data_IF_552249637195
#
_entry.id   IF_552249637195
#
_cell.length_a   1.000
_cell.length_b   1.000
_cell.length_c   1.000
_cell.angle_alpha   90.00
_cell.angle_beta   90.00
_cell.angle_gamma   90.00
#
_symmetry.space_group_name_H-M   'P 1'
#
loop_
_entity.id
_entity.type
_entity.pdbx_description
1 polymer ?
#
# COMPACT_ATOMS: atom_id res chain seq x y z
N UNK A 1 32.92 -29.48 59.91
CA UNK A 1 32.72 -28.74 58.21
C UNK A 1 32.83 -27.26 58.26
N UNK A 2 33.92 -27.38 57.86
CA UNK A 2 35.31 -28.06 57.16
C UNK A 2 35.10 -28.78 55.98
N UNK A 3 35.38 -28.80 54.76
CA UNK A 3 37.15 -28.23 54.23
C UNK A 3 36.57 -27.73 53.13
N UNK A 4 37.59 -27.14 52.06
CA UNK A 4 38.66 -26.35 52.32
C UNK A 4 39.10 -24.91 51.73
N UNK A 5 40.17 -24.13 51.58
CA UNK A 5 41.41 -24.38 50.89
C UNK A 5 41.29 -23.95 49.08
N UNK A 6 41.74 -23.29 48.13
CA UNK A 6 42.98 -22.35 48.63
C UNK A 6 44.26 -22.67 47.86
N UNK A 7 45.46 -22.09 47.27
CA UNK A 7 45.87 -21.68 46.11
C UNK A 7 47.07 -23.02 46.40
N UNK A 8 46.98 -23.44 44.74
CA UNK A 8 48.38 -23.30 44.36
C UNK A 8 49.04 -23.18 42.97
N UNK A 9 50.18 -22.38 42.50
CA UNK A 9 50.14 -22.56 41.42
C UNK A 9 51.90 -23.33 40.56
N UNK A 10 51.55 -23.51 39.89
CA UNK A 10 53.36 -24.15 39.35
C UNK A 10 53.54 -24.02 37.48
N UNK A 11 54.79 -24.25 37.39
CA UNK A 11 54.60 -23.21 35.53
C UNK A 11 56.05 -23.90 35.07
N UNK A 12 55.72 -23.22 33.84
CA UNK A 12 56.50 -24.04 32.92
C UNK A 12 56.56 -25.40 32.80
N UNK A 13 57.23 -25.72 30.92
CA UNK A 13 58.58 -25.38 30.21
C UNK A 13 58.04 -24.80 28.84
N UNK A 14 58.93 -24.30 28.30
CA UNK A 14 59.18 -23.95 26.85
C UNK A 14 60.45 -24.08 25.95
N UNK A 15 60.05 -24.95 25.06
CA UNK A 15 61.05 -24.86 23.92
C UNK A 15 60.07 -25.79 22.89
N UNK A 16 60.23 -25.17 21.39
CA UNK A 16 61.52 -24.75 20.54
C UNK A 16 61.63 -25.98 19.46
N UNK A 17 60.88 -25.81 18.31
CA UNK A 17 61.89 -26.43 17.08
C UNK A 17 60.71 -25.75 16.34
N UNK A 18 61.10 -25.29 15.00
CA UNK A 18 60.43 -24.50 13.97
C UNK A 18 61.37 -25.70 12.29
N UNK A 19 60.88 -26.43 12.09
CA UNK A 19 61.41 -26.94 10.52
C UNK A 19 60.95 -26.77 9.65
N UNK A 20 61.02 -25.20 9.05
CA UNK A 20 60.29 -24.74 7.73
C UNK A 20 61.27 -26.04 6.58
N UNK A 21 60.50 -26.01 4.93
CA UNK A 21 60.36 -27.10 4.03
C UNK A 21 60.25 -28.30 3.72
N UNK A 22 59.39 -28.51 2.69
CA UNK A 22 59.07 -27.88 1.47
C UNK A 22 58.48 -28.06 0.35
N UNK A 23 58.30 -27.32 -0.28
CA UNK A 23 57.37 -27.57 -1.60
C UNK A 23 57.23 -28.54 -2.27
N UNK A 24 55.90 -29.03 -2.55
CA UNK A 24 55.13 -29.45 -3.92
C UNK A 24 53.59 -29.51 -3.80
N UNK A 25 52.91 -29.22 -5.08
CA UNK A 25 52.78 -28.74 -6.09
C UNK A 25 51.74 -27.68 -6.19
N UNK A 26 51.92 -27.16 -7.81
CA UNK A 26 50.79 -25.98 -7.93
C UNK A 26 49.83 -26.67 -8.43
N UNK A 27 48.56 -25.49 -7.86
CA UNK A 27 47.78 -25.45 -9.09
C UNK A 27 47.63 -23.64 -9.00
N UNK A 28 46.69 -23.38 -9.68
CA UNK A 28 46.30 -22.51 -10.29
C UNK A 28 44.46 -21.68 -10.84
N UNK A 29 43.98 -21.27 -9.39
CA UNK A 29 42.48 -21.03 -9.08
C UNK A 29 42.20 -21.24 -7.73
N UNK A 30 41.64 -20.05 -7.44
CA UNK A 30 40.86 -18.51 -8.23
C UNK A 30 41.08 -17.69 -6.64
N UNK A 31 40.82 -16.55 -7.11
CA UNK A 31 39.69 -15.77 -5.78
C UNK A 31 38.35 -16.23 -5.77
N UNK A 32 37.71 -16.46 -5.33
CA UNK A 32 36.20 -16.35 -4.42
C UNK A 32 36.01 -15.12 -4.54
N UNK A 33 36.31 -14.44 -5.29
CA UNK A 33 35.43 -12.99 -5.56
C UNK A 33 33.57 -13.00 -5.26
N UNK A 34 33.29 -13.85 -5.14
CA UNK A 34 31.83 -14.02 -4.71
C UNK A 34 31.06 -13.11 -4.61
N UNK A 35 31.02 -11.43 -5.34
CA UNK A 35 30.52 -10.69 -5.40
C UNK A 35 29.15 -11.01 -6.72
N UNK A 36 28.78 -12.00 -6.19
CA UNK A 36 27.45 -12.24 -6.59
C UNK A 36 26.82 -10.65 -6.65
N UNK A 37 26.96 -10.31 -7.81
CA UNK A 37 26.53 -8.74 -7.73
C UNK A 37 25.89 -8.29 -9.40
N UNK A 38 25.33 -9.62 -9.99
CA UNK A 38 24.78 -9.41 -11.45
C UNK A 38 22.76 -9.91 -10.98
N UNK A 39 22.68 -9.34 -10.09
CA UNK A 39 21.02 -9.23 -9.62
C UNK A 39 20.45 -8.46 -9.74
N UNK A 40 20.37 -7.36 -9.90
CA UNK A 40 19.90 -5.60 -10.44
C UNK A 40 18.00 -6.64 -10.85
N UNK A 41 17.49 -7.71 -10.52
CA UNK A 41 16.61 -8.41 -10.91
C UNK A 41 15.64 -7.82 -9.82
N UNK A 42 15.61 -6.39 -9.67
CA UNK A 42 14.66 -5.55 -9.60
C UNK A 42 13.93 -5.39 -10.90
N UNK A 43 13.10 -6.07 -11.98
CA UNK A 43 11.74 -6.36 -12.31
C UNK A 43 10.87 -6.22 -11.13
N UNK A 44 10.96 -5.10 -10.55
CA UNK A 44 9.46 -4.49 -9.97
C UNK A 44 8.71 -5.10 -11.62
N UNK A 45 7.82 -6.42 -11.38
CA UNK A 45 6.60 -6.30 -12.37
C UNK A 45 6.27 -5.00 -12.74
N UNK A 46 6.59 -3.96 -14.11
CA UNK A 46 6.29 -3.27 -14.06
C UNK A 46 4.19 -3.17 -14.14
N UNK A 47 3.53 -2.80 -13.69
CA UNK A 47 2.23 -2.99 -13.41
C UNK A 47 1.65 -1.93 -14.46
N UNK A 48 1.28 -2.71 -15.54
CA UNK A 48 0.23 -2.39 -16.55
C UNK A 48 -0.21 -0.34 -16.32
N UNK A 49 0.12 0.65 -16.99
CA UNK A 49 -1.02 2.09 -16.12
C UNK A 49 -1.81 1.75 -16.57
N UNK A 50 -3.12 1.90 -15.68
CA UNK A 50 -4.52 2.14 -15.58
C UNK A 50 -4.63 3.06 -17.16
N UNK A 51 -5.67 2.21 -18.31
CA UNK A 51 -5.98 3.43 -19.05
C UNK A 51 -7.40 3.99 -19.23
N UNK A 52 -7.79 4.57 -19.55
CA UNK A 52 -8.70 5.34 -19.49
C UNK A 52 -10.42 4.82 -19.66
N UNK A 53 -10.14 3.50 -20.21
CA UNK A 53 -11.03 2.75 -20.45
C UNK A 53 -11.31 1.61 -19.41
N UNK A 54 -10.23 1.44 -18.01
CA UNK A 54 -10.03 0.53 -16.71
C UNK A 54 -11.01 1.60 -15.49
N UNK A 55 -10.81 2.93 -15.41
CA UNK A 55 -11.13 3.80 -14.84
C UNK A 55 -12.89 3.75 -14.85
N UNK A 56 -13.50 4.24 -14.39
CA UNK A 56 -15.00 4.08 -14.00
C UNK A 56 -15.29 5.76 -13.67
N UNK A 57 -14.46 5.72 -12.73
CA UNK A 57 -14.33 7.35 -12.02
C UNK A 57 -13.72 8.12 -11.38
N UNK A 58 -12.98 9.34 -10.94
CA UNK A 58 -11.91 9.53 -9.91
C UNK A 58 -12.62 10.74 -9.51
N UNK A 59 -12.86 11.45 -8.29
CA UNK A 59 -13.65 12.61 -8.29
C UNK A 59 -13.27 12.64 -6.26
N UNK A 60 -13.17 14.04 -6.25
CA UNK A 60 -12.71 14.23 -5.21
C UNK A 60 -14.42 15.26 -4.12
N UNK A 61 -14.65 14.77 -2.96
CA UNK A 61 -15.55 15.33 -2.24
C UNK A 61 -15.20 16.50 -1.05
N UNK A 62 -15.57 17.43 -0.85
CA UNK A 62 -14.79 18.60 -0.26
C UNK A 62 -15.73 19.53 0.51
N UNK A 63 -15.59 20.18 1.52
CA UNK A 63 -16.35 20.87 1.95
C UNK A 63 -15.89 22.66 1.94
N UNK A 64 -16.61 23.71 1.18
CA UNK A 64 -15.97 24.87 1.02
C UNK A 64 -17.61 25.70 1.61
N UNK A 65 -17.10 26.63 2.55
CA UNK A 65 -18.01 27.66 2.85
C UNK A 65 -19.77 26.98 3.60
N UNK A 66 -19.32 25.56 4.05
CA UNK A 66 -20.46 24.59 4.72
C UNK A 66 -21.07 23.83 3.68
N UNK A 67 -20.90 24.33 2.48
CA UNK A 67 -21.15 23.22 1.59
C UNK A 67 -20.64 22.23 0.88
N UNK A 68 -20.89 20.98 0.86
CA UNK A 68 -20.21 19.74 0.25
C UNK A 68 -20.55 20.15 -1.39
N UNK A 69 -19.07 20.46 -1.85
CA UNK A 69 -18.55 20.05 -3.47
C UNK A 69 -18.08 18.77 -3.54
N UNK A 70 -18.27 18.27 -5.50
CA UNK A 70 -17.50 17.13 -5.64
C UNK A 70 -17.29 17.84 -7.15
N UNK A 71 -16.21 17.19 -7.37
CA UNK A 71 -15.69 17.41 -8.81
C UNK A 71 -15.10 16.06 -9.28
N UNK A 72 -14.80 15.96 -10.60
CA UNK A 72 -13.92 14.85 -10.97
C UNK A 72 -12.39 15.95 -10.87
N UNK A 73 -11.33 14.23 -10.74
CA UNK A 73 -10.23 14.34 -11.01
C UNK A 73 -9.46 14.23 -12.10
N UNK A 74 -8.24 14.57 -12.78
CA UNK A 74 -7.89 13.61 -14.30
C UNK A 74 -7.87 12.01 -13.71
N UNK A 75 -7.90 11.07 -14.66
CA UNK A 75 -7.67 10.20 -14.88
C UNK A 75 -5.98 9.17 -14.79
N UNK A 76 -5.46 10.31 -15.07
CA UNK A 76 -3.69 9.67 -14.56
C UNK A 76 -3.71 9.66 -12.98
N UNK A 77 -4.78 9.96 -12.33
CA UNK A 77 -4.68 9.95 -10.76
C UNK A 77 -4.77 8.20 -10.41
N UNK A 78 -5.13 7.22 -11.27
CA UNK A 78 -5.31 5.58 -11.16
C UNK A 78 -3.96 5.14 -11.18
N UNK A 79 -2.95 6.17 -11.45
CA UNK A 79 -1.27 5.91 -11.66
C UNK A 79 -0.51 6.05 -10.17
N UNK A 80 -0.93 7.31 -9.30
CA UNK A 80 0.20 7.97 -9.07
C UNK A 80 -0.56 8.46 -7.33
N UNK A 81 -0.21 7.87 -6.05
CA UNK A 81 -0.88 8.31 -5.21
C UNK A 81 -0.32 9.25 -4.80
N UNK A 82 0.98 9.34 -5.00
CA UNK A 82 1.51 10.65 -4.41
C UNK A 82 0.91 12.21 -4.91
N UNK A 83 0.62 12.15 -6.07
CA UNK A 83 -0.06 13.25 -6.52
C UNK A 83 -1.67 13.66 -6.52
N UNK A 84 -2.32 12.04 -6.07
CA UNK A 84 -3.36 12.05 -5.65
C UNK A 84 -3.85 12.51 -4.44
N UNK A 85 -2.72 12.20 -3.24
CA UNK A 85 -3.04 12.43 -2.54
C UNK A 85 -2.89 13.96 -2.28
N UNK A 86 -1.59 14.52 -2.99
CA UNK A 86 -1.54 15.86 -2.83
C UNK A 86 -1.83 16.76 -3.57
N UNK A 87 -3.10 16.31 -4.49
CA UNK A 87 -4.32 16.88 -5.56
C UNK A 87 -5.66 17.09 -4.24
N UNK A 88 -5.72 16.12 -3.64
CA UNK A 88 -6.86 16.53 -2.15
C UNK A 88 -6.24 17.34 -1.48
N UNK A 89 -4.85 17.21 -0.77
CA UNK A 89 -4.50 18.62 -0.04
C UNK A 89 -4.41 19.77 -0.44
N UNK A 90 -4.80 19.94 -1.35
CA UNK A 90 -5.12 21.83 -2.08
C UNK A 90 -6.23 21.94 -1.83
N UNK A 91 -7.52 20.97 -1.71
CA UNK A 91 -8.70 21.37 -1.48
C UNK A 91 -9.18 21.74 -0.08
N UNK A 92 -9.99 22.91 0.25
CA UNK A 92 -10.33 23.20 1.20
C UNK A 92 -11.34 22.56 1.59
N UNK A 93 -11.20 22.43 3.27
CA UNK A 93 -12.09 22.03 4.05
C UNK A 93 -11.73 21.35 5.60
N UNK A 94 -12.63 21.87 6.77
CA UNK A 94 -11.95 21.72 7.90
C UNK A 94 -12.21 20.03 8.78
N UNK A 95 -12.90 19.41 7.43
CA UNK A 95 -12.94 17.77 7.59
C UNK A 95 -12.14 17.31 7.06
N UNK A 96 -11.12 18.40 6.01
CA UNK A 96 -10.30 17.69 4.85
C UNK A 96 -11.45 17.07 3.62
N UNK A 97 -10.20 16.74 2.31
CA UNK A 97 -10.87 16.36 1.14
C UNK A 97 -11.21 14.83 1.39
N UNK A 98 -11.95 14.00 0.41
CA UNK A 98 -11.79 12.27 0.03
C UNK A 98 -12.20 11.99 -1.33
N UNK A 99 -11.05 11.33 -1.85
CA UNK A 99 -11.02 11.58 -2.78
C UNK A 99 -11.98 9.44 -3.13
N UNK A 100 -12.85 9.46 -4.20
CA UNK A 100 -13.52 8.18 -4.04
C UNK A 100 -13.39 7.72 -5.79
N UNK A 101 -12.63 6.46 -5.46
CA UNK A 101 -12.06 5.56 -6.97
C UNK A 101 -12.45 4.45 -7.31
N UNK A 102 -12.88 4.55 -8.69
CA UNK A 102 -13.41 2.97 -8.71
C UNK A 102 -12.97 2.47 -10.06
N UNK A 103 -12.58 0.84 -10.32
CA UNK A 103 -11.51 1.03 -11.56
C UNK A 103 -12.70 -0.13 -11.65
N UNK A 104 -12.57 -0.77 -13.32
CA UNK A 104 -13.16 -1.88 -13.56
C UNK A 104 -14.59 -2.44 -13.39
N UNK A 105 -15.33 -1.08 -12.50
CA UNK A 105 -16.37 -1.77 -11.09
C UNK A 105 -16.30 -3.24 -10.21
N UNK A 106 -14.90 -3.21 -10.23
CA UNK A 106 -14.71 -4.50 -8.85
C UNK A 106 -13.75 -4.03 -7.73
N UNK A 107 -12.92 -2.79 -8.29
CA UNK A 107 -11.85 -2.20 -6.92
C UNK A 107 -12.38 -0.53 -6.72
N UNK A 108 -12.27 -1.17 -5.43
CA UNK A 108 -12.73 0.81 -4.55
C UNK A 108 -11.82 1.53 -3.88
N UNK A 109 -11.55 2.59 -4.43
CA UNK A 109 -10.54 3.31 -3.47
C UNK A 109 -11.15 4.35 -2.72
N UNK A 110 -10.40 4.52 -1.27
CA UNK A 110 -10.84 6.02 -0.67
C UNK A 110 -9.63 6.33 -0.15
N UNK A 111 -9.50 7.40 -0.51
CA UNK A 111 -8.40 8.37 0.27
C UNK A 111 -8.97 9.64 0.64
N UNK A 112 -8.65 10.05 2.08
CA UNK A 112 -8.34 11.09 2.58
C UNK A 112 -8.09 12.13 3.58
N UNK A 113 -7.72 13.12 3.24
CA UNK A 113 -6.68 13.85 3.06
C UNK A 113 -6.95 15.55 4.26
N UNK A 114 -6.39 15.09 5.52
CA UNK A 114 -6.48 16.42 6.55
C UNK A 114 -5.44 17.44 6.64
N UNK A 115 -4.65 17.92 6.12
CA UNK A 115 -3.53 18.67 6.37
C UNK A 115 -2.47 17.96 6.02
N UNK A 116 -1.96 16.90 7.03
CA UNK A 116 -1.06 15.96 7.17
C UNK A 116 -1.16 14.36 7.60
N UNK A 117 -2.30 14.22 7.83
CA UNK A 117 -3.03 13.17 8.25
C UNK A 117 -2.94 12.66 6.40
N UNK A 118 -3.23 11.75 6.27
CA UNK A 118 -3.66 10.45 5.43
C UNK A 118 -4.22 9.28 5.79
N UNK A 119 -5.23 9.17 5.13
CA UNK A 119 -6.79 7.87 5.44
C UNK A 119 -6.06 7.08 4.32
N UNK A 120 -6.40 5.85 4.23
CA UNK A 120 -6.21 4.80 3.37
C UNK A 120 -7.78 3.77 3.55
N UNK A 121 -8.14 3.47 2.60
CA UNK A 121 -8.98 2.10 2.38
C UNK A 121 -9.09 2.00 0.79
N UNK A 122 -8.71 0.27 0.76
CA UNK A 122 -8.54 0.04 -0.42
C UNK A 122 -9.47 -1.40 -0.34
N UNK A 123 -10.53 -1.52 -0.72
CA UNK A 123 -11.92 -2.86 -0.86
C UNK A 123 -11.26 -4.23 -1.23
N UNK A 124 -9.94 -4.53 -2.04
CA UNK A 124 -9.54 -5.95 -2.27
C UNK A 124 -7.95 -5.86 -2.27
N UNK A 125 -7.09 -6.44 -1.42
CA UNK A 125 -6.06 -6.40 -1.50
C UNK A 125 -4.85 -7.29 -3.09
N UNK A 126 -5.75 -8.20 -3.44
CA UNK A 126 -5.23 -8.92 -4.47
C UNK A 126 -5.58 -7.92 -5.62
N UNK A 127 -6.13 -6.66 -6.02
CA UNK A 127 -5.75 -5.78 -6.61
C UNK A 127 -4.82 -5.21 -6.81
N UNK A 128 -3.21 -5.00 -5.61
CA UNK A 128 -2.17 -4.73 -5.68
C UNK A 128 -1.39 -5.57 -6.51
N UNK A 129 -1.74 -6.68 -7.01
CA UNK A 129 -1.14 -7.17 -7.92
C UNK A 129 -1.38 -7.28 -9.57
N UNK A 130 -2.19 -6.19 -9.63
CA UNK A 130 -3.19 -5.72 -11.56
C UNK A 130 -2.70 -4.38 -11.78
N UNK A 131 -2.84 -3.24 -10.30
CA UNK A 131 -3.54 -2.15 -10.27
C UNK A 131 -1.88 -1.34 -9.73
N UNK A 132 -1.70 -0.22 -10.23
CA UNK A 132 -0.70 0.80 -9.76
C UNK A 132 -1.20 1.19 -8.69
N UNK A 133 -1.83 1.98 -8.56
CA UNK A 133 -2.73 2.93 -7.31
C UNK A 133 -2.95 1.82 -6.23
N UNK A 134 -3.31 0.87 -6.06
CA UNK A 134 -3.63 -0.32 -5.43
C UNK A 134 -1.84 -0.69 -5.18
N UNK A 135 -1.21 -1.02 -5.34
CA UNK A 135 0.32 -1.64 -5.27
C UNK A 135 0.89 -0.11 -4.39
N UNK A 136 0.87 0.83 -3.98
CA UNK A 136 0.91 2.36 -3.53
C UNK A 136 0.48 2.49 -2.54
N UNK A 137 -0.75 1.75 -2.66
CA UNK A 137 -1.69 1.74 -1.59
C UNK A 137 -0.81 0.59 -0.42
N UNK A 138 -1.22 -0.98 -0.75
CA UNK A 138 -0.18 -1.57 0.01
C UNK A 138 1.15 -1.34 0.56
N UNK A 139 1.65 -0.51 0.00
CA UNK A 139 3.41 -0.18 -0.06
C UNK A 139 2.96 1.14 1.60
N UNK A 140 2.33 1.57 0.99
CA UNK A 140 2.00 3.00 2.04
C UNK A 140 1.22 2.68 3.35
N UNK A 141 0.40 1.35 3.21
CA UNK A 141 0.27 0.73 4.40
C UNK A 141 0.73 -0.02 5.14
N UNK A 142 1.66 -0.59 4.69
CA UNK A 142 2.53 -1.80 5.09
C UNK A 142 2.10 -3.04 5.02
N UNK A 143 1.14 -3.09 4.65
CA UNK A 143 0.02 -4.76 4.25
C UNK A 143 0.76 -5.62 3.24
N UNK A 144 0.76 -6.91 3.49
CA UNK A 144 0.82 -7.82 2.42
C UNK A 144 0.16 -7.93 1.29
N UNK A 145 1.01 -8.30 0.21
CA UNK A 145 -0.39 -8.54 -1.07
C UNK A 145 -0.23 -9.95 -1.06
N UNK A 146 -1.33 -10.70 -1.26
CA UNK A 146 -1.22 -12.36 -1.63
C UNK A 146 -1.27 -12.41 -2.70
N UNK A 147 -0.53 -14.41 -3.30
CA UNK A 147 -0.07 -14.28 -3.87
C UNK A 147 -1.15 -14.66 -5.32
N UNK A 148 -0.65 -14.66 -6.28
CA UNK A 148 -2.20 -14.41 -7.44
C UNK A 148 -2.65 -15.65 -7.45
N UNK A 149 -2.73 -16.82 -7.45
CA UNK A 149 -3.19 -17.80 -6.80
C UNK A 149 -3.74 -18.50 -5.74
N UNK A 150 -3.68 -17.31 -4.99
CA UNK A 150 -4.93 -17.40 -4.44
C UNK A 150 -6.18 -16.89 -3.68
N UNK A 151 -6.76 -17.14 -3.02
CA UNK A 151 -8.63 -17.24 -2.81
C UNK A 151 -9.17 -16.13 -1.29
N UNK A 152 -7.71 -15.60 -0.68
CA UNK A 152 -8.14 -15.19 0.64
C UNK A 152 -7.95 -13.51 0.27
N UNK A 153 -8.73 -12.41 -0.49
CA UNK A 153 -8.94 -11.30 -0.53
C UNK A 153 -9.31 -10.84 0.69
N UNK A 154 -8.97 -9.66 1.34
CA UNK A 154 -9.71 -8.82 2.05
C UNK A 154 -9.10 -6.93 1.67
N UNK A 155 -10.64 -6.29 2.35
CA UNK A 155 -10.34 -5.04 2.20
C UNK A 155 -8.90 -4.25 3.38
N UNK A 156 -8.11 -3.60 3.12
CA UNK A 156 -7.23 -3.23 4.22
C UNK A 156 -7.28 -1.66 4.01
N UNK A 157 -6.62 -1.19 5.15
CA UNK A 157 -6.65 0.21 5.34
C UNK A 157 -7.61 0.56 6.80
N UNK A 158 -7.79 2.11 6.88
CA UNK A 158 -9.02 2.19 7.65
C UNK A 158 -9.94 2.29 7.65
N UNK A 159 -10.99 1.15 7.89
CA UNK A 159 -12.66 0.81 8.01
C UNK A 159 -13.44 2.17 8.21
N UNK A 160 -12.37 2.57 9.58
CA UNK A 160 -13.08 3.50 10.17
C UNK A 160 -12.81 5.29 9.42
N UNK A 161 -12.37 5.55 8.49
CA UNK A 161 -12.02 6.52 7.26
C UNK A 161 -13.12 7.54 7.28
N UNK A 162 -13.99 7.21 7.21
CA UNK A 162 -15.77 7.94 7.17
C UNK A 162 -15.99 7.68 8.27
N UNK A 163 -16.06 7.04 9.27
CA UNK A 163 -16.84 7.22 10.56
C UNK A 163 -17.35 8.78 11.32
N UNK A 164 -16.85 10.02 11.03
CA UNK A 164 -17.36 11.02 11.56
C UNK A 164 -18.37 11.53 10.66
N UNK A 165 -18.56 11.33 8.83
CA UNK A 165 -19.27 11.25 8.15
C UNK A 165 -20.30 11.03 8.03
N UNK A 166 -20.75 9.47 8.74
CA UNK A 166 -22.03 8.71 9.47
C UNK A 166 -22.01 7.12 8.38
N UNK A 167 -20.67 6.73 7.82
CA UNK A 167 -20.05 5.58 8.05
C UNK A 167 -19.32 5.24 8.76
N UNK A 168 -20.13 3.92 9.37
CA UNK A 168 -19.49 3.43 10.78
C UNK A 168 -18.53 2.15 9.76
N UNK A 169 -17.24 1.71 10.42
CA UNK A 169 -16.76 0.42 10.31
C UNK A 169 -17.46 -0.95 9.40
N UNK A 170 -18.40 -1.48 10.32
CA UNK A 170 -19.25 -2.72 10.30
C UNK A 170 -20.02 -2.06 9.01
N UNK A 171 -20.45 -0.80 8.56
CA UNK A 171 -21.18 -0.58 7.65
C UNK A 171 -20.44 -0.31 6.39
N UNK A 172 -19.24 0.44 6.04
CA UNK A 172 -18.29 0.15 4.92
C UNK A 172 -17.75 -1.54 4.97
N UNK A 173 -17.22 -2.24 5.83
CA UNK A 173 -16.98 -3.42 5.86
C UNK A 173 -18.19 -4.43 5.11
N UNK A 174 -19.36 -4.35 5.24
CA UNK A 174 -20.23 -5.03 5.35
C UNK A 174 -20.66 -4.99 3.77
N UNK A 175 -19.87 -3.83 2.94
CA UNK A 175 -20.18 -3.18 1.39
C UNK A 175 -19.14 -4.02 0.65
N UNK A 176 -17.56 -4.03 1.10
CA UNK A 176 -16.65 -4.60 0.89
C UNK A 176 -16.28 -6.06 0.64
N UNK A 177 -17.60 -6.40 1.56
CA UNK A 177 -18.19 -7.83 1.98
C UNK A 177 -19.04 -8.74 1.09
N UNK A 178 -19.92 -7.90 0.11
CA UNK A 178 -20.82 -7.99 -0.65
C UNK A 178 -20.58 -7.92 -2.62
N UNK A 179 -20.08 -9.44 -2.70
CA UNK A 179 -19.38 -9.93 -3.99
C UNK A 179 -20.63 -9.84 -4.86
N UNK A 180 -22.17 -9.11 -4.61
CA UNK A 180 -22.92 -8.64 -5.59
C UNK A 180 -23.10 -7.51 -5.83
N UNK A 181 -22.25 -7.05 -5.03
CA UNK A 181 -21.94 -5.32 -5.36
C UNK A 181 -20.63 -4.31 -5.71
N UNK A 182 -20.44 -4.18 -6.88
CA UNK A 182 -19.57 -3.47 -7.32
C UNK A 182 -19.38 -2.07 -7.62
N UNK A 183 -17.57 -2.05 -7.41
CA UNK A 183 -17.26 -0.52 -6.56
C UNK A 183 -17.85 0.68 -7.04
N UNK A 184 -18.34 1.37 -8.17
CA UNK A 184 -19.03 1.89 -9.01
C UNK A 184 -20.51 1.88 -7.59
N UNK A 185 -20.65 1.08 -7.31
CA UNK A 185 -22.28 1.38 -6.57
C UNK A 185 -21.92 1.06 -4.70
N UNK A 186 -20.94 0.39 -4.72
CA UNK A 186 -20.48 0.42 -3.07
C UNK A 186 -19.85 1.98 -2.99
N UNK A 187 -19.08 2.83 -3.81
CA UNK A 187 -18.91 4.37 -3.56
C UNK A 187 -20.23 5.47 -3.85
N UNK A 188 -21.25 4.81 -4.35
CA UNK A 188 -22.24 5.29 -4.67
C UNK A 188 -23.53 5.48 -3.55
N UNK A 189 -23.28 4.30 -2.69
CA UNK A 189 -23.89 4.14 -1.52
C UNK A 189 -23.35 5.01 -0.48
N UNK A 190 -21.57 4.82 0.39
CA UNK A 190 -20.73 5.64 0.34
C UNK A 190 -21.56 6.87 0.16
N UNK A 191 -21.24 7.50 -0.83
CA UNK A 191 -21.74 9.04 -1.15
C UNK A 191 -22.78 9.07 -0.99
N UNK A 192 -23.89 8.44 -0.88
CA UNK A 192 -25.26 8.85 0.16
C UNK A 192 -25.30 8.66 1.39
N UNK A 193 -24.85 7.97 2.11
CA UNK A 193 -24.34 7.51 3.25
C UNK A 193 -23.50 9.28 4.10
N UNK A 194 -22.49 9.68 3.08
CA UNK A 194 -21.80 11.02 4.01
C UNK A 194 -22.38 12.14 3.36
N UNK A 195 -23.57 11.93 2.53
CA UNK A 195 -24.63 13.41 2.41
C UNK A 195 -23.84 14.28 1.25
N UNK A 196 -23.26 13.44 -0.13
CA UNK A 196 -22.72 13.28 -1.13
C UNK A 196 -23.22 13.31 -2.48
N UNK A 197 -24.26 12.16 -2.22
CA UNK A 197 -25.25 11.57 -3.43
C UNK A 197 -25.71 12.57 -4.82
N UNK A 198 -26.12 13.59 -4.03
CA UNK A 198 -26.85 14.14 -5.49
C UNK A 198 -25.86 15.03 -6.26
N UNK A 199 -25.24 15.66 -5.75
CA UNK A 199 -23.70 16.11 -6.42
C UNK A 199 -22.63 15.54 -7.36
N UNK A 200 -22.06 13.86 -6.38
CA UNK A 200 -21.88 12.62 -6.78
C UNK A 200 -22.47 12.24 -8.09
N UNK A 201 -24.10 11.69 -8.11
CA UNK A 201 -24.16 11.69 -9.21
C UNK A 201 -24.40 12.52 -10.77
N UNK A 202 -24.58 13.97 -10.25
CA UNK A 202 -24.08 14.82 -11.16
C UNK A 202 -22.73 15.07 -11.75
N UNK A 203 -22.13 14.69 -11.15
CA UNK A 203 -20.43 14.34 -11.68
C UNK A 203 -20.33 13.48 -12.57
N UNK A 204 -20.68 12.35 -11.95
CA UNK A 204 -20.74 11.12 -12.88
C UNK A 204 -22.12 11.65 -13.88
N UNK A 205 -22.95 11.76 -14.07
CA UNK A 205 -23.78 12.13 -15.24
C UNK A 205 -22.91 13.27 -16.27
N UNK A 206 -22.64 14.23 -16.09
CA UNK A 206 -22.00 15.51 -16.49
C UNK A 206 -20.20 14.65 -17.19
N UNK A 207 -19.51 14.16 -16.45
CA UNK A 207 -18.28 13.92 -17.22
C UNK A 207 -17.88 12.41 -17.59
N UNK A 208 -18.72 11.60 -17.00
CA UNK A 208 -18.35 9.92 -16.87
C UNK A 208 -20.22 9.04 -17.57
N UNK A 209 -20.72 9.79 -18.17
CA UNK A 209 -21.99 9.63 -19.28
C UNK A 209 -22.02 10.01 -20.61
N UNK A 210 -22.42 8.43 -21.33
CA UNK A 210 -22.64 8.44 -23.14
C UNK A 210 -23.78 9.10 -23.27
#
# INVERSE_FOLDING_TARGET
>A
MADYDDDEIESFDLDDDDPRESASSRDLAEADDDLEADGDDDLDDDLEDADPEDIDFIIAAYREDGQSMVNALSEDLANDLEELITQLRRLPGDGGAVGLLSLVGEVAIIVRVRGRHVQLMLSDNAAANDWPIARDIADYLGEDIPDEDDDDSEPIGDMKILSDLGVSEFDLTTMCDDLDLGSDQLLTEVADKIKIGPQFRKVIDSEFGD
#
